data_IF_193531830278
#
_entry.id   IF_193531830278
#
_cell.length_a   1.000
_cell.length_b   1.000
_cell.length_c   1.000
_cell.angle_alpha   90.00
_cell.angle_beta   90.00
_cell.angle_gamma   90.00
#
_symmetry.space_group_name_H-M   'P 1'
#
loop_
_entity.id
_entity.type
_entity.pdbx_description
1 polymer ?
#
# COMPACT_ATOMS: atom_id res chain seq x y z
N UNK A 1 6.68 -26.03 -11.71
CA UNK A 1 6.02 -24.74 -11.24
C UNK A 1 6.02 -24.91 -9.87
N UNK A 2 6.53 -23.58 -9.70
CA UNK A 2 6.68 -23.04 -7.93
C UNK A 2 5.44 -23.25 -7.32
N UNK A 3 5.26 -24.25 -6.13
CA UNK A 3 4.05 -23.83 -5.30
C UNK A 3 3.50 -22.86 -4.81
N UNK A 4 5.12 -21.44 -4.65
CA UNK A 4 4.12 -20.02 -3.92
C UNK A 4 3.44 -19.65 -4.75
N UNK A 5 3.07 -18.26 -4.15
CA UNK A 5 2.57 -17.23 -4.82
C UNK A 5 3.31 -16.03 -4.38
N UNK A 6 3.37 -15.15 -5.31
CA UNK A 6 3.79 -13.89 -5.31
C UNK A 6 2.72 -12.54 -5.63
N UNK A 7 2.46 -10.86 -5.06
CA UNK A 7 1.70 -10.13 -5.14
C UNK A 7 2.45 -8.84 -4.96
N UNK A 8 2.81 -7.97 -6.09
CA UNK A 8 2.71 -6.77 -5.48
C UNK A 8 1.30 -5.46 -5.39
N UNK A 9 0.52 -5.92 -4.93
CA UNK A 9 -0.54 -5.37 -5.33
C UNK A 9 -0.87 -3.70 -4.95
N UNK A 10 -0.26 -3.19 -4.39
CA UNK A 10 -0.24 -1.75 -3.85
C UNK A 10 0.02 -0.38 -4.72
N UNK A 11 0.96 -0.69 -6.06
CA UNK A 11 1.64 -0.01 -7.06
C UNK A 11 1.47 -0.61 -8.23
N UNK A 12 0.51 -2.06 -8.45
CA UNK A 12 0.28 -2.06 -9.85
C UNK A 12 -1.26 -1.18 -10.36
N UNK A 13 -0.08 -0.45 -11.13
CA UNK A 13 -1.77 0.56 -12.20
C UNK A 13 -1.59 -0.22 -13.18
N UNK A 14 -2.83 -0.44 -14.39
CA UNK A 14 -2.34 -0.83 -15.21
C UNK A 14 -1.46 -0.19 -16.36
N UNK A 15 -0.88 1.08 -16.13
CA UNK A 15 -0.04 1.92 -16.79
C UNK A 15 1.31 1.70 -16.12
N UNK A 16 1.48 1.40 -14.78
CA UNK A 16 2.72 1.07 -14.26
C UNK A 16 3.25 -0.43 -14.25
N UNK A 17 2.85 -1.57 -14.84
CA UNK A 17 2.24 -2.89 -15.09
C UNK A 17 3.99 -3.28 -15.42
N UNK A 18 4.31 -2.84 -16.30
CA UNK A 18 5.77 -2.98 -17.16
C UNK A 18 7.03 -2.77 -15.66
N UNK A 19 6.72 -1.98 -15.00
CA UNK A 19 7.47 -1.10 -14.21
C UNK A 19 7.53 -2.78 -12.98
N UNK A 20 6.49 -2.62 -12.78
CA UNK A 20 5.95 -3.39 -11.68
C UNK A 20 6.79 -5.20 -11.46
N UNK A 21 6.07 -5.57 -13.21
CA UNK A 21 7.10 -6.97 -14.06
C UNK A 21 8.19 -6.78 -13.46
N UNK A 22 9.06 -5.54 -13.85
CA UNK A 22 11.06 -5.78 -13.69
C UNK A 22 11.02 -5.53 -12.54
N UNK A 23 10.50 -4.78 -11.68
CA UNK A 23 11.16 -4.76 -10.56
C UNK A 23 10.79 -6.73 -9.67
N UNK A 24 9.36 -7.09 -10.23
CA UNK A 24 9.32 -8.28 -9.77
C UNK A 24 10.40 -9.21 -10.32
N UNK A 25 10.76 -9.41 -11.79
CA UNK A 25 12.04 -10.09 -12.17
C UNK A 25 13.07 -9.65 -11.04
N UNK A 26 13.59 -8.53 -10.93
CA UNK A 26 14.73 -8.43 -9.98
C UNK A 26 14.81 -9.38 -8.82
N UNK A 27 13.86 -9.39 -7.97
CA UNK A 27 13.32 -9.99 -6.89
C UNK A 27 13.30 -11.18 -6.86
N UNK A 28 12.68 -11.56 -8.02
CA UNK A 28 12.25 -12.92 -8.03
C UNK A 28 14.02 -14.04 -8.66
N UNK A 29 14.71 -13.41 -9.22
CA UNK A 29 16.04 -13.54 -9.69
C UNK A 29 17.06 -13.56 -8.59
N UNK A 30 17.24 -12.58 -7.57
CA UNK A 30 17.73 -12.56 -6.34
C UNK A 30 17.43 -13.76 -5.53
N UNK A 31 16.25 -13.77 -5.29
CA UNK A 31 15.55 -15.12 -4.68
C UNK A 31 15.65 -16.49 -4.98
N UNK A 32 15.67 -16.56 -6.02
CA UNK A 32 16.54 -17.77 -6.77
C UNK A 32 17.90 -18.23 -6.99
N UNK A 33 18.24 -16.84 -7.02
CA UNK A 33 20.32 -17.17 -6.43
C UNK A 33 20.12 -17.35 -5.01
N UNK A 34 19.26 -17.27 -4.34
CA UNK A 34 19.10 -17.49 -2.62
C UNK A 34 18.90 -19.13 -2.57
N UNK A 35 18.54 -19.40 -3.92
CA UNK A 35 18.07 -21.19 -3.55
C UNK A 35 16.36 -21.02 -3.18
N UNK A 36 15.69 -20.03 -3.42
CA UNK A 36 13.85 -19.74 -3.27
C UNK A 36 13.35 -19.85 -4.59
N UNK A 37 12.35 -21.58 -4.71
CA UNK A 37 11.45 -21.53 -5.35
C UNK A 37 10.86 -20.42 -5.58
N UNK A 38 10.83 -19.11 -6.37
CA UNK A 38 10.16 -17.88 -6.31
C UNK A 38 9.14 -18.00 -7.80
N UNK A 39 7.88 -18.10 -8.00
CA UNK A 39 7.39 -18.03 -8.78
C UNK A 39 7.22 -16.99 -10.08
N UNK A 40 7.04 -17.76 -11.12
CA UNK A 40 7.97 -17.09 -12.64
C UNK A 40 6.88 -15.64 -12.62
N UNK A 41 5.49 -15.68 -12.53
CA UNK A 41 4.73 -14.27 -12.46
C UNK A 41 3.97 -13.85 -11.04
N UNK A 42 3.96 -12.44 -10.94
CA UNK A 42 3.22 -12.06 -9.95
C UNK A 42 1.18 -12.22 -10.46
N UNK A 43 0.96 -12.67 -9.00
CA UNK A 43 -0.97 -12.85 -8.66
C UNK A 43 -1.86 -11.50 -9.50
N UNK A 44 -2.39 -11.06 -9.65
CA UNK A 44 -3.25 -10.37 -10.46
C UNK A 44 -5.16 -10.18 -10.06
N UNK A 45 -5.05 -11.10 -10.25
CA UNK A 45 -6.54 -11.82 -10.06
C UNK A 45 -6.90 -13.11 -8.87
N UNK A 46 -7.98 -13.20 -8.65
CA UNK A 46 -9.05 -14.47 -7.63
C UNK A 46 -8.15 -15.67 -8.40
N UNK A 47 -8.56 -15.78 -9.43
CA UNK A 47 -7.99 -16.92 -10.33
C UNK A 47 -6.90 -17.43 -10.53
N UNK A 48 -6.02 -16.48 -10.21
CA UNK A 48 -4.12 -16.80 -10.47
C UNK A 48 -4.10 -17.43 -9.08
N UNK A 49 -4.44 -17.55 -8.09
CA UNK A 49 -4.50 -17.88 -6.75
C UNK A 49 -4.59 -19.72 -6.48
N UNK A 50 -4.09 -20.10 -6.18
CA UNK A 50 -4.14 -21.62 -6.11
C UNK A 50 -5.51 -21.95 -5.06
N UNK A 51 -6.24 -22.51 -4.83
CA UNK A 51 -7.67 -23.15 -4.75
C UNK A 51 -6.97 -23.58 -3.05
N UNK A 52 -7.37 -23.15 -1.83
CA UNK A 52 -7.80 -23.53 -0.69
C UNK A 52 -8.78 -24.27 -0.49
N UNK A 53 -8.76 -25.67 -0.71
CA UNK A 53 -10.08 -26.27 -0.24
C UNK A 53 -10.64 -26.14 1.10
N UNK A 54 -11.73 -25.51 1.71
CA UNK A 54 -12.66 -25.41 2.91
C UNK A 54 -11.81 -24.17 3.25
N UNK A 55 -11.37 -23.47 2.76
CA UNK A 55 -10.92 -22.02 2.89
C UNK A 55 -9.55 -21.39 3.59
N UNK A 56 -8.82 -20.66 3.78
CA UNK A 56 -8.44 -20.30 4.33
C UNK A 56 -7.65 -19.98 5.90
N UNK A 57 -6.85 -20.88 6.73
CA UNK A 57 -7.34 -20.98 8.06
C UNK A 57 -5.91 -20.35 8.48
N UNK A 58 -5.87 -19.77 10.02
CA UNK A 58 -5.01 -19.10 10.88
C UNK A 58 -3.89 -20.77 11.36
N UNK A 59 -3.24 -20.17 12.45
CA UNK A 59 -2.77 -21.44 12.48
C UNK A 59 -3.42 -22.51 14.21
N UNK A 60 -4.29 -21.93 14.00
CA UNK A 60 -4.82 -22.42 15.39
C UNK A 60 -6.31 -23.08 14.92
N UNK A 61 -6.79 -23.38 13.32
CA UNK A 61 -7.82 -23.87 12.26
C UNK A 61 -9.14 -23.05 12.14
N UNK A 62 -9.24 -21.26 12.99
CA UNK A 62 -10.22 -20.94 12.60
C UNK A 62 -10.44 -20.04 11.26
N UNK A 63 -11.19 -20.50 9.88
CA UNK A 63 -11.38 -20.24 8.97
C UNK A 63 -11.63 -18.23 8.85
N UNK A 64 -9.84 -17.81 8.43
CA UNK A 64 -9.84 -16.35 7.68
C UNK A 64 -10.36 -15.60 6.82
N UNK A 65 -10.21 -16.61 5.68
CA UNK A 65 -11.35 -16.10 4.48
C UNK A 65 -11.97 -17.72 3.85
N UNK A 66 -12.89 -17.07 2.84
CA UNK A 66 -13.16 -18.10 2.05
C UNK A 66 -11.96 -19.17 0.93
N UNK A 67 -12.31 -20.18 0.00
CA UNK A 67 -11.31 -20.53 -0.65
C UNK A 67 -11.05 -19.67 -1.78
N UNK A 68 -9.88 -18.99 -2.16
CA UNK A 68 -9.82 -18.21 -3.71
C UNK A 68 -10.77 -18.31 -4.51
N UNK A 69 -10.50 -19.78 -5.03
CA UNK A 69 -11.29 -20.46 -6.14
C UNK A 69 -13.10 -19.79 -6.24
N UNK A 70 -13.60 -19.48 -4.88
CA UNK A 70 -15.02 -19.30 -4.73
C UNK A 70 -14.94 -17.66 -4.84
N UNK A 71 -14.05 -16.88 -4.85
CA UNK A 71 -14.29 -15.59 -4.57
C UNK A 71 -14.20 -14.97 -6.32
N UNK A 72 -14.77 -13.40 -6.68
CA UNK A 72 -14.78 -13.59 -7.80
C UNK A 72 -13.46 -13.42 -9.10
N UNK A 73 -13.84 -14.52 -10.13
CA UNK A 73 -12.50 -14.40 -10.41
C UNK A 73 -11.36 -13.60 -11.46
N UNK A 74 -12.16 -12.22 -11.68
CA UNK A 74 -11.39 -11.32 -12.37
C UNK A 74 -10.62 -9.67 -11.14
N UNK A 75 -11.00 -10.28 -10.03
CA UNK A 75 -10.82 -9.68 -9.43
C UNK A 75 -9.80 -9.97 -8.20
N UNK A 76 -9.16 -9.01 -7.58
CA UNK A 76 -7.97 -9.65 -6.62
C UNK A 76 -8.09 -8.76 -5.25
N UNK A 77 -8.70 -9.61 -4.17
CA UNK A 77 -9.29 -9.81 -2.43
C UNK A 77 -7.69 -9.79 -2.10
N UNK A 78 -7.30 -8.35 -1.67
CA UNK A 78 -5.72 -8.40 -1.09
C UNK A 78 -5.84 -9.10 0.07
N UNK A 79 -6.35 -9.58 0.65
CA UNK A 79 -6.63 -10.37 2.08
C UNK A 79 -6.85 -11.73 1.93
N UNK A 80 -7.11 -12.46 0.87
CA UNK A 80 -6.74 -13.58 -0.10
C UNK A 80 -5.30 -13.63 0.02
N UNK A 81 -4.99 -12.99 -0.82
CA UNK A 81 -3.49 -13.07 -1.15
C UNK A 81 -2.28 -12.97 0.16
N UNK A 82 -2.81 -11.85 0.77
CA UNK A 82 -2.13 -11.44 2.31
C UNK A 82 -2.12 -12.89 3.23
N UNK A 83 -3.46 -13.88 3.23
CA UNK A 83 -3.59 -14.96 3.92
C UNK A 83 -3.11 -16.19 3.64
N UNK A 84 -3.29 -15.86 2.28
CA UNK A 84 -2.78 -17.23 1.84
C UNK A 84 -1.79 -18.30 2.00
N UNK A 85 -1.70 -19.60 2.55
CA UNK A 85 -0.40 -20.28 2.87
C UNK A 85 0.44 -20.42 2.10
N UNK A 86 0.64 -20.69 0.79
CA UNK A 86 1.38 -20.60 -0.21
C UNK A 86 2.23 -19.06 -0.61
N UNK A 87 2.02 -17.90 0.23
CA UNK A 87 2.74 -16.76 0.31
C UNK A 87 3.73 -16.63 0.28
N UNK A 88 4.45 -16.69 -0.73
CA UNK A 88 6.15 -16.18 -0.40
C UNK A 88 6.55 -15.02 -0.25
N UNK A 89 5.61 -13.94 -1.24
CA UNK A 89 6.26 -12.65 -1.17
C UNK A 89 5.15 -11.73 -1.84
N UNK A 90 4.78 -10.89 -0.74
CA UNK A 90 4.01 -9.65 -1.21
C UNK A 90 3.78 -8.48 -0.67
N UNK A 91 3.15 -7.38 -1.06
CA UNK A 91 3.11 -6.23 -0.64
C UNK A 91 1.89 -5.95 0.51
N UNK A 92 1.90 -5.41 1.53
CA UNK A 92 0.73 -4.85 2.34
C UNK A 92 0.88 -3.33 2.77
N UNK A 93 0.13 -3.03 3.62
CA UNK A 93 -0.17 -1.77 4.36
C UNK A 93 0.33 -2.13 6.12
N UNK A 94 1.01 -0.82 6.94
CA UNK A 94 0.98 -1.51 7.99
C UNK A 94 -0.71 -1.14 8.69
N UNK A 95 -1.56 -0.08 8.21
CA UNK A 95 -2.62 -0.24 8.57
C UNK A 95 -3.70 -2.14 9.07
N UNK A 96 -3.61 -2.71 7.62
CA UNK A 96 -3.76 -3.93 8.25
C UNK A 96 -3.09 -4.84 9.27
N UNK A 97 -1.84 -4.49 9.08
CA UNK A 97 -1.12 -5.46 9.84
C UNK A 97 -0.99 -4.75 11.61
N UNK A 98 -1.47 -3.75 11.59
CA UNK A 98 -2.03 -3.17 12.87
C UNK A 98 -3.54 -3.44 13.36
N UNK A 99 -4.15 -3.81 12.62
CA UNK A 99 -5.07 -4.58 12.68
C UNK A 99 -5.71 -6.15 12.74
N UNK A 100 -4.26 -6.69 12.89
CA UNK A 100 -4.22 -8.12 13.42
C UNK A 100 -3.68 -8.87 11.84
N UNK A 101 -4.00 -8.40 10.67
CA UNK A 101 -2.83 -9.12 10.02
C UNK A 101 -1.49 -9.82 9.91
N UNK A 102 -0.44 -9.29 10.89
CA UNK A 102 0.96 -9.71 11.46
C UNK A 102 0.56 -10.74 12.40
N UNK A 103 -0.32 -11.22 13.10
CA UNK A 103 -0.46 -12.57 13.47
C UNK A 103 -0.37 -13.31 12.32
N UNK A 104 -0.69 -13.37 11.53
CA UNK A 104 -0.76 -13.96 10.33
C UNK A 104 -0.06 -14.37 8.94
N UNK A 105 1.15 -13.17 9.13
CA UNK A 105 1.80 -13.06 7.71
C UNK A 105 3.20 -12.66 8.55
N UNK A 106 4.61 -12.65 8.46
CA UNK A 106 5.75 -12.87 8.90
C UNK A 106 6.83 -11.65 7.80
N UNK A 107 6.93 -10.47 8.59
CA UNK A 107 7.72 -8.76 7.56
C UNK A 107 9.09 -9.33 6.82
N UNK A 108 8.95 -9.50 5.81
CA UNK A 108 10.42 -9.23 5.30
C UNK A 108 11.37 -8.94 5.09
N UNK A 109 11.11 -6.87 4.70
CA UNK A 109 11.62 -6.59 4.56
C UNK A 109 10.54 -4.72 4.37
N UNK A 110 11.10 -3.93 3.56
CA UNK A 110 10.44 -2.60 2.75
C UNK A 110 11.54 -2.20 1.82
N UNK A 111 10.72 -1.57 0.87
CA UNK A 111 11.14 -0.68 -0.11
C UNK A 111 11.71 0.44 0.27
N UNK A 112 12.53 0.96 -0.50
CA UNK A 112 12.95 2.01 -0.75
C UNK A 112 11.99 3.12 -1.27
N UNK A 113 12.10 3.98 -0.43
CA UNK A 113 11.16 5.30 -1.13
C UNK A 113 11.89 6.74 -1.61
N UNK A 114 13.40 6.41 -1.28
CA UNK A 114 14.32 7.05 -2.24
C UNK A 114 13.57 7.70 -3.40
N UNK A 115 13.99 9.14 -3.44
CA UNK A 115 13.64 9.33 -5.24
C UNK A 115 12.19 9.90 -5.47
N UNK A 116 11.60 9.79 -4.21
CA UNK A 116 9.75 10.65 -4.17
C UNK A 116 9.70 11.30 -3.33
N UNK A 117 9.30 12.72 -3.55
CA UNK A 117 9.13 14.02 -2.73
C UNK A 117 8.29 13.32 -1.08
N UNK A 118 8.51 13.23 0.07
CA UNK A 118 8.49 12.60 0.82
C UNK A 118 8.87 11.61 1.39
N UNK A 119 9.88 10.97 0.26
CA UNK A 119 9.90 9.48 0.62
C UNK A 119 12.00 9.54 1.68
N UNK A 120 12.43 8.72 2.17
CA UNK A 120 13.97 9.43 2.59
C UNK A 120 13.70 7.14 3.31
N UNK A 121 14.80 6.47 2.34
CA UNK A 121 15.05 5.03 2.83
C UNK A 121 13.58 3.98 2.78
N UNK A 122 13.27 3.26 4.08
CA UNK A 122 11.91 2.76 4.43
C UNK A 122 10.96 3.72 4.67
N UNK A 123 11.02 5.21 4.60
CA UNK A 123 10.08 5.81 5.34
C UNK A 123 9.32 6.55 4.39
N UNK A 124 8.56 6.87 4.18
CA UNK A 124 7.02 7.88 3.33
C UNK A 124 6.44 8.67 3.93
N UNK A 125 5.81 9.88 3.29
CA UNK A 125 4.88 10.44 3.95
C UNK A 125 3.71 10.33 3.15
N UNK A 126 2.36 11.12 3.49
CA UNK A 126 1.09 11.46 2.45
C UNK A 126 1.19 12.37 2.31
N UNK A 127 1.26 12.91 0.85
CA UNK A 127 0.95 14.21 0.19
C UNK A 127 -0.32 14.53 0.75
N UNK A 128 -0.85 15.29 1.34
CA UNK A 128 -2.14 16.06 1.56
C UNK A 128 -2.50 16.79 0.08
N UNK A 129 -3.99 16.44 -0.29
CA UNK A 129 -4.26 17.18 -1.63
C UNK A 129 -5.26 17.64 -1.51
N UNK A 130 -5.41 19.16 -2.20
CA UNK A 130 -6.59 19.77 -2.65
C UNK A 130 -6.81 20.43 -3.69
N UNK A 131 -8.00 21.00 -4.08
CA UNK A 131 -8.54 21.50 -5.38
C UNK A 131 -7.44 22.46 -5.74
N UNK A 132 -6.64 21.99 -7.17
CA UNK A 132 -5.74 23.88 -7.48
C UNK A 132 -6.56 24.67 -7.67
N UNK A 133 -6.50 26.12 -7.29
CA UNK A 133 -6.91 27.27 -7.75
C UNK A 133 -7.64 27.75 -6.20
N UNK A 134 -7.86 27.14 -4.82
CA UNK A 134 -8.08 27.78 -3.98
C UNK A 134 -7.11 28.57 -3.04
N UNK A 135 -6.33 29.36 -3.74
CA UNK A 135 -5.74 30.60 -3.37
C UNK A 135 -4.61 29.90 -2.37
N UNK A 136 -4.37 28.26 -2.48
CA UNK A 136 -3.28 27.36 -1.48
C UNK A 136 -2.17 27.35 -2.24
N UNK A 137 -1.07 27.80 -1.68
CA UNK A 137 0.73 27.35 -2.12
C UNK A 137 0.58 26.12 -1.90
N UNK A 138 1.30 25.36 -3.04
CA UNK A 138 2.04 24.09 -2.95
C UNK A 138 3.30 23.92 -1.98
N UNK A 139 2.79 22.87 -1.02
CA UNK A 139 3.72 22.74 0.31
C UNK A 139 4.49 21.45 -0.01
N UNK A 140 6.05 21.87 -0.20
CA UNK A 140 7.18 20.55 -0.21
C UNK A 140 7.17 20.06 1.16
N UNK A 141 7.53 18.84 1.12
CA UNK A 141 7.57 17.56 2.15
C UNK A 141 8.84 18.31 2.81
N UNK A 142 8.87 18.32 4.27
CA UNK A 142 9.66 18.52 5.17
C UNK A 142 10.54 18.08 5.44
N UNK A 143 12.05 18.36 5.06
CA UNK A 143 13.14 17.89 5.07
C UNK A 143 13.57 16.53 5.82
N UNK A 144 13.25 16.99 6.59
CA UNK A 144 13.20 15.94 8.59
C UNK A 144 11.96 15.28 8.92
N UNK A 145 11.50 15.61 7.50
CA UNK A 145 10.30 14.52 7.90
C UNK A 145 9.23 14.69 8.92
N UNK A 146 9.05 16.02 9.63
CA UNK A 146 8.04 16.22 10.29
C UNK A 146 6.67 16.63 9.56
N UNK A 147 5.62 15.99 10.05
CA UNK A 147 4.32 16.51 9.80
C UNK A 147 4.36 18.16 9.15
N UNK A 148 3.58 18.60 8.40
CA UNK A 148 3.25 19.90 8.14
C UNK A 148 1.39 20.09 7.66
N UNK A 149 0.41 19.93 8.04
CA UNK A 149 -0.57 19.76 8.58
C UNK A 149 -1.20 21.19 8.54
N UNK A 150 -1.89 21.89 7.49
CA UNK A 150 -2.49 23.02 7.38
C UNK A 150 -4.01 23.36 8.38
N UNK A 151 -4.12 22.82 9.28
CA UNK A 151 -5.41 22.84 10.32
C UNK A 151 -6.34 23.77 9.84
N UNK A 152 -6.03 24.92 9.42
CA UNK A 152 -7.11 25.66 8.71
C UNK A 152 -7.81 25.96 7.83
N UNK A 153 -6.89 25.13 6.64
CA UNK A 153 -7.38 24.75 4.87
C UNK A 153 -8.30 23.52 5.58
N UNK A 154 -7.81 22.74 6.15
CA UNK A 154 -8.52 20.94 6.26
C UNK A 154 -9.83 21.57 7.02
N UNK A 155 -10.41 22.17 8.00
CA UNK A 155 -11.21 22.46 9.08
C UNK A 155 -12.34 22.82 8.09
N UNK A 156 -13.78 21.94 8.82
CA UNK A 156 -15.02 21.12 8.00
C UNK A 156 -14.97 21.24 6.43
N UNK A 157 -13.76 20.73 6.12
CA UNK A 157 -13.64 19.75 4.91
C UNK A 157 -14.06 18.24 4.44
N UNK A 158 -14.60 17.99 3.25
CA UNK A 158 -15.27 16.93 3.46
C UNK A 158 -13.96 15.98 2.65
N UNK A 159 -13.55 14.83 3.65
CA UNK A 159 -12.26 14.05 3.59
C UNK A 159 -12.46 13.09 2.26
N UNK A 160 -12.07 12.80 1.33
CA UNK A 160 -11.62 11.43 1.02
C UNK A 160 -10.52 10.59 1.36
N UNK A 161 -10.64 9.18 1.63
CA UNK A 161 -10.08 8.02 1.91
C UNK A 161 -10.37 6.85 0.98
N UNK A 162 -9.14 5.96 0.86
CA UNK A 162 -9.23 4.94 -0.05
C UNK A 162 -9.93 3.64 1.15
N UNK A 163 -9.72 3.42 2.32
CA UNK A 163 -9.93 2.40 3.51
C UNK A 163 -9.81 2.73 4.57
N UNK A 164 -10.61 2.30 5.63
CA UNK A 164 -10.18 2.85 7.18
C UNK A 164 -9.20 2.17 7.63
N UNK A 165 -8.32 1.22 6.93
CA UNK A 165 -7.33 0.51 7.62
C UNK A 165 -6.25 1.14 6.46
N UNK A 166 -6.33 1.92 5.85
CA UNK A 166 -5.24 2.75 4.88
C UNK A 166 -4.30 3.77 6.24
N UNK A 167 -2.82 2.92 6.40
CA UNK A 167 -2.14 3.87 6.62
C UNK A 167 -2.11 5.29 6.62
N UNK A 168 -1.48 5.37 5.30
CA UNK A 168 -1.64 6.57 3.92
C UNK A 168 -2.41 7.34 4.19
N UNK A 169 -3.45 6.94 3.98
CA UNK A 169 -5.21 7.43 3.83
C UNK A 169 -6.09 8.15 4.60
N UNK A 170 -5.82 7.57 5.95
CA UNK A 170 -6.46 8.08 7.24
C UNK A 170 -6.05 7.71 8.34
N UNK A 171 -5.23 6.75 8.46
CA UNK A 171 -4.78 6.82 9.81
C UNK A 171 -3.55 7.34 10.02
N UNK A 172 -2.22 7.73 9.05
CA UNK A 172 -1.05 8.85 9.59
C UNK A 172 -1.97 10.08 9.74
N UNK A 173 -3.07 10.48 9.05
CA UNK A 173 -3.38 11.76 8.72
C UNK A 173 -3.78 12.26 10.52
N UNK A 174 -4.96 10.93 10.55
CA UNK A 174 -5.81 10.86 12.59
C UNK A 174 -4.25 10.68 13.32
N UNK A 175 -3.35 10.07 13.21
CA UNK A 175 -2.71 10.48 14.37
C UNK A 175 -1.81 11.78 14.84
N UNK A 176 -1.21 12.36 13.37
CA UNK A 176 -0.23 13.51 13.16
C UNK A 176 -1.47 14.81 13.53
N UNK A 177 -3.10 14.48 13.51
CA UNK A 177 -3.98 15.02 14.47
C UNK A 177 -4.54 15.04 15.12
N UNK A 178 -3.47 13.74 16.14
CA UNK A 178 -3.89 14.07 17.55
C UNK A 178 -5.33 13.11 18.03
N UNK A 179 -5.56 12.50 16.76
CA UNK A 179 -7.21 11.72 16.55
C UNK A 179 -8.49 12.89 16.42
N UNK A 180 -8.23 14.16 16.46
CA UNK A 180 -8.96 15.38 16.17
C UNK A 180 -9.55 15.56 14.64
N UNK A 181 -9.70 14.10 13.90
CA UNK A 181 -10.29 14.10 12.43
C UNK A 181 -11.84 14.02 12.41
N UNK A 182 -11.85 13.75 13.88
CA UNK A 182 -13.50 13.43 13.84
C UNK A 182 -14.30 14.33 13.82
N UNK A 183 -13.84 15.38 14.46
CA UNK A 183 -14.31 17.04 14.31
C UNK A 183 -13.35 17.83 13.41
N UNK A 184 -12.72 17.39 12.82
CA UNK A 184 -12.35 18.37 11.78
C UNK A 184 -12.92 18.63 10.83
N UNK A 185 -13.06 17.31 10.10
CA UNK A 185 -13.83 16.93 8.53
C UNK A 185 -15.25 16.63 8.72
N UNK A 186 -16.29 17.75 8.05
CA UNK A 186 -17.31 17.88 8.11
C UNK A 186 -18.24 16.17 7.37
N UNK A 187 -17.58 15.80 6.74
CA UNK A 187 -17.57 14.17 6.05
C UNK A 187 -16.67 13.49 5.77
N UNK A 188 -16.91 12.43 5.52
CA UNK A 188 -15.89 11.02 5.06
C UNK A 188 -16.53 10.76 3.80
N UNK A 189 -15.73 10.63 3.00
CA UNK A 189 -16.12 9.55 1.62
C UNK A 189 -15.04 8.45 1.40
N UNK A 190 -15.58 7.07 1.81
CA UNK A 190 -14.65 5.77 1.18
C UNK A 190 -14.82 5.74 -0.06
N UNK A 191 -13.42 6.09 -0.86
CA UNK A 191 -13.20 5.39 -2.40
C UNK A 191 -12.69 4.43 -2.80
N UNK A 192 -12.31 3.69 -1.98
CA UNK A 192 -11.50 2.01 -1.99
C UNK A 192 -9.75 2.06 -2.59
N UNK A 193 -9.75 3.29 -3.54
CA UNK A 193 -8.64 3.27 -3.76
C UNK A 193 -8.01 4.99 -3.65
N UNK A 194 -6.37 5.25 -3.63
CA UNK A 194 -6.10 6.37 -3.42
C UNK A 194 -5.63 7.52 -5.45
N UNK A 195 -6.32 6.71 -6.06
CA UNK A 195 -6.38 6.88 -7.74
C UNK A 195 -7.97 7.77 -7.03
N UNK A 196 -9.04 7.26 -6.96
CA UNK A 196 -10.05 7.25 -6.45
C UNK A 196 -10.51 8.20 -5.54
N UNK A 197 -9.42 8.66 -4.68
CA UNK A 197 -9.95 10.27 -3.77
C UNK A 197 -9.22 10.83 -4.72
N UNK A 198 -8.28 11.07 -5.21
CA UNK A 198 -7.40 11.93 -6.09
C UNK A 198 -8.97 12.49 -6.91
N UNK A 199 -9.28 11.42 -7.92
CA UNK A 199 -10.30 11.87 -8.39
C UNK A 199 -11.92 12.47 -7.93
N UNK A 200 -11.71 11.93 -6.90
CA UNK A 200 -12.87 12.19 -5.89
C UNK A 200 -12.77 13.80 -5.51
N UNK A 201 -11.30 14.62 -5.32
CA UNK A 201 -10.81 15.53 -5.18
C UNK A 201 -11.27 16.62 -5.82
N UNK A 202 -10.41 16.01 -7.22
CA UNK A 202 -10.67 16.63 -8.33
C UNK A 202 -11.83 17.58 -8.98
N UNK A 203 -12.87 16.28 -8.82
CA UNK A 203 -14.45 16.43 -9.38
C UNK A 203 -14.73 17.23 -8.39
N UNK A 204 -14.70 17.52 -6.96
CA UNK A 204 -15.25 18.43 -6.23
C UNK A 204 -16.61 17.22 -5.18
N UNK A 205 -16.11 15.91 -4.85
CA UNK A 205 -17.48 15.04 -4.57
C UNK A 205 -16.55 15.16 -3.39
N UNK A 206 -14.94 15.56 -3.12
CA UNK A 206 -14.53 15.55 -1.70
C UNK A 206 -13.86 16.53 -1.82
N UNK A 207 -13.33 17.64 -0.68
CA UNK A 207 -12.39 18.49 -0.58
C UNK A 207 -10.74 18.42 -0.64
N UNK A 208 -10.49 16.90 0.38
CA UNK A 208 -9.61 16.60 0.75
C UNK A 208 -9.10 15.59 0.62
N UNK A 209 -7.82 14.65 0.55
CA UNK A 209 -7.24 13.32 0.39
C UNK A 209 -5.78 13.39 0.71
N UNK A 210 -5.71 12.30 1.63
CA UNK A 210 -3.84 11.88 1.81
C UNK A 210 -3.51 10.62 1.12
N UNK A 211 -2.63 10.73 0.55
CA UNK A 211 -2.25 9.85 -0.57
C UNK A 211 -0.43 9.67 -0.23
N UNK A 212 0.01 8.49 -0.39
CA UNK A 212 1.35 7.73 0.32
C UNK A 212 2.01 8.88 -1.39
N UNK A 213 3.51 9.08 -0.86
CA UNK A 213 4.22 10.06 -1.67
C UNK A 213 4.71 9.01 -3.02
N UNK A 214 4.79 7.67 -3.00
CA UNK A 214 4.72 7.01 -4.44
C UNK A 214 3.65 6.66 -5.22
N UNK A 215 2.57 6.95 -4.77
CA UNK A 215 0.86 6.36 -5.53
C UNK A 215 0.50 8.11 -5.94
N UNK A 216 1.94 9.39 -5.20
CA UNK A 216 1.08 10.49 -5.57
C UNK A 216 1.70 10.69 -6.84
N UNK A 217 2.93 10.43 -7.07
CA UNK A 217 4.31 10.65 -7.96
C UNK A 217 3.82 9.76 -8.81
N UNK A 218 3.01 8.04 -9.02
CA UNK A 218 2.27 7.92 -9.96
C UNK A 218 1.23 8.39 -10.29
N UNK A 219 0.60 9.17 -9.59
CA UNK A 219 -0.74 9.98 -10.08
C UNK A 219 -0.63 10.87 -10.85
N UNK A 220 0.68 11.93 -10.58
CA UNK A 220 1.06 12.52 -11.29
C UNK A 220 1.34 12.34 -12.95
N UNK A 221 1.86 11.01 -12.94
CA UNK A 221 2.37 10.16 -14.22
C UNK A 221 1.33 9.77 -15.33
N UNK A 222 0.00 9.08 -14.57
CA UNK A 222 -1.03 8.48 -14.76
C UNK A 222 -2.30 8.80 -14.97
N UNK A 223 -2.91 9.70 -14.36
CA UNK A 223 -4.05 10.56 -13.63
C UNK A 223 -4.42 11.22 -14.03
N UNK A 224 -5.33 11.40 -14.73
CA UNK A 224 -5.22 13.33 -15.60
C UNK A 224 -5.78 14.10 -14.53
N UNK A 225 -6.87 13.94 -13.41
CA UNK A 225 -7.35 14.70 -12.23
C UNK A 225 -6.06 14.84 -11.36
N UNK A 226 -4.92 14.34 -11.11
CA UNK A 226 -4.04 14.64 -10.45
C UNK A 226 -3.22 16.54 -10.94
N UNK A 227 -3.75 16.56 -12.11
CA UNK A 227 -3.29 18.28 -12.66
C UNK A 227 -4.35 18.87 -11.95
N UNK A 228 -5.95 18.87 -11.89
CA UNK A 228 -6.36 19.66 -11.17
C UNK A 228 -6.48 19.89 -9.68
N UNK A 229 -5.51 19.01 -8.52
CA UNK A 229 -4.89 19.14 -7.06
C UNK A 229 -3.98 19.61 -7.29
N UNK A 230 -3.04 19.90 -5.70
CA UNK A 230 -1.89 20.36 -5.13
C UNK A 230 -1.90 19.79 -3.80
N UNK A 231 -0.21 19.45 -3.73
CA UNK A 231 -0.21 19.31 -2.27
C UNK A 231 -0.24 20.55 -1.58
N UNK A 232 -1.21 20.50 -0.41
CA UNK A 232 -1.26 21.43 0.52
C UNK A 232 -0.44 21.16 1.70
N UNK A 233 -0.21 20.19 1.97
CA UNK A 233 0.87 19.84 3.38
C UNK A 233 1.27 18.13 3.31
N UNK A 234 1.94 17.54 4.47
CA UNK A 234 2.41 16.21 4.43
C UNK A 234 2.14 15.61 5.56
N UNK A 235 2.06 14.52 6.29
CA UNK A 235 2.08 13.72 7.14
C UNK A 235 4.00 13.62 7.76
N UNK A 236 3.73 13.20 8.91
CA UNK A 236 5.10 12.75 9.14
C UNK A 236 5.69 11.08 8.86
N UNK A 237 6.78 11.30 8.66
CA UNK A 237 7.01 10.31 7.92
C UNK A 237 7.34 8.93 8.70
N UNK A 238 6.68 7.75 8.33
CA UNK A 238 6.76 6.58 9.00
C UNK A 238 6.95 5.16 7.80
N UNK A 239 7.07 4.35 8.63
CA UNK A 239 7.54 3.16 7.86
C UNK A 239 6.40 2.87 6.76
N UNK A 240 7.22 2.62 5.08
CA UNK A 240 6.47 2.46 3.90
C UNK A 240 5.72 1.01 3.94
N UNK A 241 5.41 0.72 2.86
CA UNK A 241 4.67 -0.51 2.64
C UNK A 241 5.25 -1.79 3.09
N UNK A 242 5.34 -2.73 4.21
CA UNK A 242 6.01 -3.69 4.41
C UNK A 242 6.02 -4.73 2.91
N UNK A 243 7.24 -5.50 2.76
CA UNK A 243 6.94 -7.09 2.57
C UNK A 243 7.16 -8.06 3.11
N UNK A 244 5.86 -9.10 2.89
CA UNK A 244 5.12 -9.79 4.02
C UNK A 244 5.30 -11.57 2.92
N UNK A 245 5.76 -12.42 4.01
CA UNK A 245 5.04 -13.84 3.53
C UNK A 245 4.49 -14.42 4.23
N UNK A 246 4.03 -15.75 4.70
CA UNK A 246 3.11 -16.31 5.30
C UNK A 246 3.46 -16.84 6.47
N UNK A 247 2.98 -16.77 7.34
CA UNK A 247 2.76 -17.21 9.10
C UNK A 247 3.68 -18.73 8.84
N UNK A 248 3.65 -19.69 8.54
CA UNK A 248 3.96 -20.74 8.05
C UNK A 248 5.57 -20.82 7.26
N UNK A 249 5.97 -20.03 6.85
CA UNK A 249 7.41 -20.26 5.73
C UNK A 249 8.37 -20.30 6.94
N UNK A 250 9.18 -21.31 6.77
CA UNK A 250 10.17 -22.00 7.37
C UNK A 250 11.28 -20.72 7.74
N UNK A 251 12.03 -20.29 9.13
CA UNK A 251 13.07 -19.45 9.75
C UNK A 251 14.15 -19.50 8.48
N UNK A 252 14.91 -20.72 7.79
CA UNK A 252 15.53 -20.48 6.80
C UNK A 252 15.27 -19.90 5.87
N UNK A 253 14.15 -20.29 5.00
CA UNK A 253 12.99 -19.57 3.84
C UNK A 253 13.33 -17.72 4.80
N UNK A 254 12.72 -17.33 5.44
CA UNK A 254 12.78 -16.20 5.68
C UNK A 254 14.19 -15.35 5.92
N UNK A 255 15.10 -16.28 6.43
CA UNK A 255 16.35 -15.76 6.81
C UNK A 255 17.04 -15.52 4.79
N UNK A 256 16.46 -16.26 3.90
CA UNK A 256 16.97 -16.62 2.40
C UNK A 256 16.15 -15.00 1.90
N UNK A 257 15.13 -15.09 2.33
CA UNK A 257 14.33 -14.26 1.50
C UNK A 257 14.80 -12.59 2.02
N UNK A 258 15.32 -12.39 3.08
CA UNK A 258 15.57 -11.76 3.31
C UNK A 258 17.11 -10.85 3.23
N UNK A 259 17.49 -11.65 3.15
CA UNK A 259 18.93 -11.62 2.57
C UNK A 259 19.40 -11.48 1.33
N UNK A 260 18.18 -12.11 0.49
CA UNK A 260 18.53 -11.69 -1.15
C UNK A 260 17.81 -10.48 -1.49
N UNK A 261 16.77 -10.04 -0.83
CA UNK A 261 16.46 -8.31 -0.31
C UNK A 261 16.93 -7.31 -0.42
N UNK A 262 18.01 -7.56 0.69
CA UNK A 262 18.76 -6.89 1.39
C UNK A 262 20.26 -6.56 -0.01
N UNK A 263 20.04 -7.77 -0.74
CA UNK A 263 21.19 -7.38 -1.88
C UNK A 263 20.01 -6.76 -3.43
N UNK A 264 18.85 -6.36 -3.27
CA UNK A 264 18.70 -6.31 -4.82
C UNK A 264 18.79 -4.30 -4.17
N UNK A 265 18.47 -4.09 -2.97
CA UNK A 265 18.49 -2.47 -2.77
C UNK A 265 19.86 -1.55 -2.55
N UNK A 266 21.26 -2.72 -2.86
CA UNK A 266 22.12 -2.23 -3.03
C UNK A 266 22.48 -1.68 -4.83
#
# INVERSE_FOLDING_TARGET
MSEFTAALPMYDWPESRTETDAEWVRLRDAFRVAGVDAPERLVRRNADLPAVPGGIRSLDGAILMPDPASLPPDELDFRAVWLHPQLLFAQTCWGPMEQGLSRHVQVIGQPSYDGFEGGQGELYSSAILMRRGEGHMHASAPAEGCANIPLDLLRSRRLAFNSPDSMSGIIALSRDLEGATTNLFSERLETKGHRDSIVAVAEGRADVCAIDCRTWAMAQRFERAAQDVQVVGWTKRRKGLPYITAAGVSNDLLARLRAALAGVDQ
#
